data_IF_394250024876
#
_entry.id   IF_394250024876
#
_cell.length_a   1.000
_cell.length_b   1.000
_cell.length_c   1.000
_cell.angle_alpha   90.00
_cell.angle_beta   90.00
_cell.angle_gamma   90.00
#
_symmetry.space_group_name_H-M   'P 1'
#
loop_
_entity.id
_entity.type
_entity.pdbx_description
1 polymer ?
#
# COMPACT_ATOMS: atom_id res chain seq x y z
N UNK A 1 -1.68 -26.52 -19.48
CA UNK A 1 -1.46 -28.39 -18.75
C UNK A 1 -2.44 -27.66 -17.56
N UNK A 2 -2.55 -26.72 -17.10
CA UNK A 2 -3.13 -26.53 -15.52
C UNK A 2 -4.53 -27.09 -15.37
N UNK A 3 -5.30 -27.15 -16.44
CA UNK A 3 -6.98 -27.56 -16.20
C UNK A 3 -7.48 -28.65 -15.37
N UNK A 4 -6.46 -29.67 -14.95
CA UNK A 4 -6.33 -30.80 -14.22
C UNK A 4 -5.81 -30.44 -12.81
N UNK A 5 -5.23 -29.54 -12.95
CA UNK A 5 -4.37 -29.47 -11.33
C UNK A 5 -5.86 -29.37 -9.90
N UNK A 6 -5.52 -30.04 -8.58
CA UNK A 6 -6.05 -29.83 -7.86
C UNK A 6 -5.79 -28.15 -7.00
N UNK A 7 -6.78 -27.84 -6.71
CA UNK A 7 -7.18 -26.63 -5.62
C UNK A 7 -6.55 -26.74 -4.41
N UNK A 8 -4.97 -26.01 -4.57
CA UNK A 8 -4.56 -26.06 -3.28
C UNK A 8 -4.45 -24.70 -2.42
N UNK A 9 -3.93 -24.60 -0.86
CA UNK A 9 -4.45 -23.39 -0.41
C UNK A 9 -3.22 -22.35 -0.28
N UNK A 10 -2.96 -21.84 -0.89
CA UNK A 10 -1.81 -21.25 -1.47
C UNK A 10 -1.61 -19.81 -0.32
N UNK A 11 -2.45 -18.96 0.38
CA UNK A 11 -2.60 -18.01 0.98
C UNK A 11 -3.08 -17.83 2.51
N UNK A 12 -2.79 -18.25 3.26
CA UNK A 12 -3.63 -17.57 4.57
C UNK A 12 -4.55 -16.72 4.31
N UNK A 13 -5.58 -17.11 5.44
CA UNK A 13 -6.38 -15.81 5.43
C UNK A 13 -6.15 -14.91 6.38
N UNK A 14 -5.00 -14.72 6.74
CA UNK A 14 -4.43 -13.42 7.56
C UNK A 14 -3.53 -12.80 6.57
N UNK A 15 -2.62 -13.24 5.56
CA UNK A 15 -2.27 -12.55 4.82
C UNK A 15 -3.51 -11.76 3.75
N UNK A 16 -4.68 -12.79 3.57
CA UNK A 16 -5.77 -12.27 2.43
C UNK A 16 -6.40 -10.85 3.51
N UNK A 17 -6.64 -10.93 4.62
CA UNK A 17 -7.34 -10.19 5.23
C UNK A 17 -6.44 -8.54 5.50
N UNK A 18 -5.23 -9.01 5.94
CA UNK A 18 -4.11 -7.90 5.64
C UNK A 18 -4.03 -7.28 4.66
N UNK A 19 -4.20 -8.10 3.23
CA UNK A 19 -3.91 -7.58 1.89
C UNK A 19 -5.42 -6.80 1.81
N UNK A 20 -6.24 -6.85 2.04
CA UNK A 20 -7.68 -6.43 1.68
C UNK A 20 -7.75 -5.03 2.42
N UNK A 21 -7.69 -5.00 4.01
CA UNK A 21 -7.31 -4.00 4.83
C UNK A 21 -6.11 -2.64 3.81
N UNK A 22 -5.33 -3.55 3.85
CA UNK A 22 -3.97 -2.09 3.23
C UNK A 22 -4.32 -2.06 1.57
N UNK A 23 -5.05 -2.59 1.27
CA UNK A 23 -5.57 -2.26 -0.43
C UNK A 23 -6.40 -0.60 0.17
N UNK A 24 -7.61 -0.89 0.66
CA UNK A 24 -8.50 -0.47 1.23
C UNK A 24 -7.82 1.23 2.05
N UNK A 25 -7.45 1.16 2.80
CA UNK A 25 -6.04 2.16 3.13
C UNK A 25 -5.94 2.68 1.86
N UNK A 26 -4.91 2.82 0.96
CA UNK A 26 -4.69 3.33 -0.32
C UNK A 26 -5.64 3.35 -1.25
N UNK A 27 -6.53 2.76 -1.34
CA UNK A 27 -7.83 3.33 -1.99
C UNK A 27 -8.67 4.80 -1.57
N UNK A 28 -8.88 4.47 -0.59
CA UNK A 28 -9.65 5.53 0.15
C UNK A 28 -8.88 6.77 0.55
N UNK A 29 -7.07 6.54 0.58
CA UNK A 29 -6.28 7.95 0.52
C UNK A 29 -6.28 8.50 -0.54
N UNK A 30 -5.98 7.55 -1.88
CA UNK A 30 -6.41 7.91 -3.53
C UNK A 30 -7.21 8.64 -3.93
N UNK A 31 -8.94 7.83 -2.99
CA UNK A 31 -9.92 8.33 -3.73
C UNK A 31 -10.14 9.90 -3.46
N UNK A 32 -9.39 9.79 -2.21
CA UNK A 32 -9.60 11.40 -1.23
C UNK A 32 -9.16 12.10 -1.88
N UNK A 33 -8.15 11.88 -2.02
CA UNK A 33 -6.78 13.05 -2.90
C UNK A 33 -7.45 13.60 -4.49
N UNK A 34 -7.80 12.62 -5.04
CA UNK A 34 -8.35 12.44 -6.33
C UNK A 34 -9.81 12.86 -6.62
N UNK A 35 -10.61 12.36 -5.60
CA UNK A 35 -12.15 12.99 -5.99
C UNK A 35 -12.27 14.52 -5.28
N UNK A 36 -11.70 14.52 -4.25
CA UNK A 36 -11.28 15.87 -3.21
C UNK A 36 -10.90 16.79 -3.41
N UNK A 37 -9.71 16.70 -3.91
CA UNK A 37 -8.76 17.84 -4.15
C UNK A 37 -8.13 18.24 -2.52
N UNK A 38 -7.11 18.94 -2.69
CA UNK A 38 -6.11 19.02 -1.38
C UNK A 38 -7.21 20.21 -0.70
N UNK A 39 -7.60 21.32 -1.13
CA UNK A 39 -8.62 22.10 -0.07
C UNK A 39 -9.99 21.31 0.10
N UNK A 40 -10.28 19.90 -0.42
CA UNK A 40 -11.57 19.71 0.83
C UNK A 40 -11.83 19.52 2.37
N UNK A 41 -12.74 19.76 3.05
CA UNK A 41 -12.71 19.38 4.24
C UNK A 41 -12.61 17.92 4.55
N UNK A 42 -12.80 16.64 3.54
CA UNK A 42 -11.96 15.16 3.43
C UNK A 42 -10.52 14.82 3.28
N UNK A 43 -9.62 16.09 3.19
CA UNK A 43 -8.60 15.96 3.33
C UNK A 43 -7.56 15.38 3.84
N UNK A 44 -8.50 15.81 5.48
CA UNK A 44 -7.51 15.43 6.80
C UNK A 44 -7.48 13.47 7.21
N UNK A 45 -8.66 13.23 6.19
CA UNK A 45 -8.95 11.59 5.89
C UNK A 45 -7.97 10.72 4.85
N UNK A 46 -7.65 11.78 3.78
CA UNK A 46 -6.62 11.49 3.06
C UNK A 46 -5.23 10.83 4.27
N UNK A 47 -4.98 12.22 4.73
CA UNK A 47 -3.49 12.29 5.53
C UNK A 47 -3.83 10.57 6.84
N UNK A 48 -4.84 10.52 7.52
CA UNK A 48 -5.17 9.69 8.15
C UNK A 48 -5.11 8.10 7.79
N UNK A 49 -5.57 8.01 6.43
CA UNK A 49 -5.76 7.10 5.41
C UNK A 49 -4.02 6.53 5.39
N UNK A 50 -2.74 7.66 4.86
CA UNK A 50 -1.95 7.48 4.42
C UNK A 50 -1.37 7.34 5.42
N UNK A 51 -1.42 7.68 7.33
CA UNK A 51 -0.37 7.27 7.90
C UNK A 51 -0.88 5.59 8.36
N UNK A 52 -2.00 5.34 8.16
CA UNK A 52 -2.57 3.67 8.43
C UNK A 52 -1.91 2.83 7.66
N UNK A 53 -1.65 3.38 5.67
CA UNK A 53 -1.36 2.73 4.86
C UNK A 53 0.17 2.77 4.94
N UNK A 54 0.94 3.68 6.11
CA UNK A 54 2.49 3.80 6.26
C UNK A 54 2.52 2.60 7.49
N UNK A 55 1.93 2.84 8.46
CA UNK A 55 1.66 1.40 9.53
C UNK A 55 1.63 -0.04 9.20
N UNK A 56 0.88 0.21 8.02
CA UNK A 56 0.50 -1.35 7.12
C UNK A 56 1.76 -1.53 6.67
N UNK A 57 2.91 -0.81 5.81
CA UNK A 57 3.50 -0.90 5.41
C UNK A 57 5.00 -1.14 6.28
N UNK A 58 4.96 -1.52 7.56
CA UNK A 58 6.02 -1.63 8.49
C UNK A 58 5.51 -2.73 8.67
N UNK A 59 3.90 -3.23 9.46
CA UNK A 59 4.18 -4.49 9.25
C UNK A 59 4.41 -5.53 8.72
N UNK A 60 4.06 -5.13 6.91
CA UNK A 60 4.38 -5.84 6.18
C UNK A 60 5.69 -5.90 5.67
N UNK A 61 6.34 -4.94 6.03
CA UNK A 61 8.39 -4.93 6.21
C UNK A 61 8.83 -6.39 7.18
N UNK A 62 7.64 -6.27 8.74
CA UNK A 62 8.52 -7.26 9.72
C UNK A 62 7.42 -8.91 9.35
N UNK A 63 6.56 -8.44 8.37
CA UNK A 63 6.03 -10.05 7.98
C UNK A 63 7.47 -10.55 6.85
N UNK A 64 7.66 -9.78 6.35
CA UNK A 64 9.10 -10.23 5.33
C UNK A 64 10.01 -10.74 6.21
N UNK A 65 10.51 -10.59 6.95
CA UNK A 65 11.74 -10.81 7.89
C UNK A 65 11.20 -12.69 9.03
N UNK A 66 9.60 -11.98 9.55
CA UNK A 66 9.25 -13.16 9.82
C UNK A 66 8.11 -14.22 9.28
N UNK A 67 7.95 -14.04 8.19
CA UNK A 67 6.91 -14.69 7.31
C UNK A 67 7.08 -16.07 6.37
N UNK A 68 6.30 -16.83 5.85
CA UNK A 68 6.59 -18.57 5.56
C UNK A 68 7.33 -18.62 4.36
N UNK A 69 7.71 -19.66 4.35
CA UNK A 69 8.64 -19.91 3.33
C UNK A 69 8.91 -18.76 1.74
N UNK A 70 7.83 -18.75 1.22
CA UNK A 70 7.16 -17.85 0.00
C UNK A 70 7.51 -16.28 0.18
N UNK A 71 7.25 -15.85 1.43
CA UNK A 71 7.46 -14.68 2.18
C UNK A 71 8.47 -13.57 2.06
N UNK A 72 9.80 -14.59 2.37
CA UNK A 72 11.02 -14.26 2.74
C UNK A 72 11.50 -13.34 2.02
N UNK A 73 12.70 -12.63 2.41
CA UNK A 73 13.53 -11.87 1.52
C UNK A 73 14.53 -12.61 0.60
N UNK A 74 14.81 -14.54 0.97
CA UNK A 74 15.30 -15.16 0.24
C UNK A 74 14.25 -15.39 -1.26
N UNK A 75 13.15 -15.83 -1.11
CA UNK A 75 12.96 -15.37 -2.29
C UNK A 75 12.86 -14.27 -3.45
N UNK A 76 12.71 -13.48 -2.70
CA UNK A 76 13.25 -11.92 -3.02
C UNK A 76 14.84 -11.93 -3.79
N UNK A 77 15.81 -12.56 -3.44
CA UNK A 77 17.11 -12.36 -3.26
C UNK A 77 16.77 -13.81 -4.89
N UNK A 78 16.63 -14.35 -4.91
CA UNK A 78 16.59 -15.63 -5.32
C UNK A 78 16.14 -15.31 -7.02
N UNK A 79 14.69 -14.53 -6.96
CA UNK A 79 14.05 -14.23 -8.23
C UNK A 79 14.83 -12.84 -8.58
N UNK A 80 15.42 -11.53 -8.10
CA UNK A 80 16.65 -10.76 -8.53
C UNK A 80 17.65 -11.49 -9.43
N UNK A 81 18.43 -12.71 -8.55
CA UNK A 81 19.78 -13.24 -9.42
C UNK A 81 18.82 -13.57 -10.71
N UNK A 82 17.55 -13.91 -11.32
CA UNK A 82 17.02 -14.77 -11.95
C UNK A 82 16.74 -14.00 -12.89
N UNK A 83 16.70 -12.78 -12.96
CA UNK A 83 16.08 -11.31 -13.35
C UNK A 83 16.88 -11.68 -14.83
N UNK A 84 18.00 -11.42 -15.33
CA UNK A 84 18.92 -11.88 -16.80
C UNK A 84 17.94 -12.83 -17.45
N UNK A 85 18.18 -13.67 -17.27
CA UNK A 85 17.54 -14.90 -17.60
C UNK A 85 15.70 -15.37 -17.92
N UNK A 86 15.27 -14.73 -16.60
CA UNK A 86 13.97 -14.12 -17.31
C UNK A 86 13.31 -13.25 -18.66
N UNK A 87 13.94 -12.20 -18.40
CA UNK A 87 13.93 -11.41 -19.75
C UNK A 87 14.53 -11.98 -20.72
N UNK A 88 15.37 -12.51 -20.67
CA UNK A 88 15.74 -13.55 -21.76
C UNK A 88 14.74 -14.93 -22.89
N UNK A 89 13.96 -15.44 -21.32
CA UNK A 89 13.20 -15.99 -21.75
C UNK A 89 11.26 -15.62 -22.23
N UNK A 90 11.49 -14.42 -21.62
CA UNK A 90 10.29 -13.22 -22.54
C UNK A 90 10.36 -12.85 -24.03
N UNK A 91 11.43 -12.90 -24.36
CA UNK A 91 12.21 -12.97 -25.77
C UNK A 91 12.09 -14.22 -26.44
N UNK A 92 12.48 -15.45 -26.00
CA UNK A 92 12.51 -16.31 -26.67
C UNK A 92 11.40 -17.58 -26.19
N UNK A 93 10.46 -17.75 -26.27
CA UNK A 93 8.97 -18.77 -26.06
C UNK A 93 9.80 -20.03 -25.02
N UNK A 94 9.81 -19.94 -23.96
CA UNK A 94 9.91 -20.82 -22.91
C UNK A 94 9.05 -20.61 -21.74
N UNK A 95 8.10 -20.98 -21.86
CA UNK A 95 7.26 -21.11 -20.72
C UNK A 95 7.45 -22.31 -19.89
N UNK A 96 8.71 -22.19 -18.81
CA UNK A 96 8.40 -23.12 -17.62
C UNK A 96 7.53 -22.50 -16.47
N UNK A 97 6.64 -23.18 -16.32
CA UNK A 97 5.61 -23.09 -14.75
C UNK A 97 6.46 -22.64 -13.95
N UNK A 98 6.81 -21.90 -13.37
CA UNK A 98 7.38 -21.20 -11.68
C UNK A 98 6.09 -20.97 -11.10
N UNK A 99 5.63 -21.51 -10.28
CA UNK A 99 4.87 -21.71 -9.54
C UNK A 99 4.93 -20.87 -8.25
N UNK A 100 5.68 -20.38 -8.46
CA UNK A 100 6.16 -18.74 -7.38
C UNK A 100 5.66 -17.39 -7.76
N UNK A 101 6.20 -16.20 -7.76
CA UNK A 101 6.16 -15.10 -8.23
C UNK A 101 6.53 -14.68 -9.66
N UNK A 102 6.44 -14.24 -10.72
CA UNK A 102 7.51 -14.11 -11.77
C UNK A 102 8.02 -13.08 -10.93
N UNK A 103 9.19 -12.62 -11.43
CA UNK A 103 10.43 -12.45 -11.46
C UNK A 103 9.89 -10.74 -11.72
N UNK A 104 9.28 -10.36 -12.86
CA UNK A 104 8.51 -9.30 -13.13
C UNK A 104 7.68 -8.57 -11.82
N UNK A 105 6.91 -9.21 -11.20
CA UNK A 105 6.15 -9.28 -10.00
C UNK A 105 6.87 -8.52 -8.95
N UNK A 106 7.95 -9.56 -9.15
CA UNK A 106 8.79 -9.17 -7.37
C UNK A 106 8.89 -7.46 -7.61
N UNK A 107 9.57 -6.76 -8.97
CA UNK A 107 10.12 -5.53 -9.37
C UNK A 107 8.97 -4.97 -9.10
N UNK A 108 7.51 -4.94 -9.54
CA UNK A 108 6.45 -4.10 -9.03
C UNK A 108 6.48 -4.35 -7.85
N UNK A 109 6.71 -5.31 -6.94
CA UNK A 109 6.22 -5.28 -5.44
C UNK A 109 7.18 -4.57 -4.61
N UNK A 110 8.45 -4.60 -4.92
CA UNK A 110 9.68 -3.07 -5.04
C UNK A 110 9.25 -1.64 -4.87
N UNK A 111 8.84 -1.70 -6.36
CA UNK A 111 8.50 -0.40 -6.91
C UNK A 111 7.44 -0.22 -6.28
N UNK A 112 6.78 -0.61 -5.69
CA UNK A 112 5.16 -0.07 -5.22
C UNK A 112 5.39 -0.19 -3.46
N UNK A 113 6.52 -0.74 -3.27
CA UNK A 113 6.47 -0.88 -1.49
C UNK A 113 7.90 1.01 -1.26
N UNK A 114 8.71 0.67 -2.09
CA UNK A 114 9.11 1.59 -2.38
C UNK A 114 8.29 3.25 -2.45
N UNK A 115 7.78 3.14 -3.43
CA UNK A 115 7.06 4.18 -3.65
C UNK A 115 5.94 4.68 -2.55
N UNK A 116 5.12 3.49 -2.16
CA UNK A 116 4.33 3.90 -0.68
C UNK A 116 5.16 4.77 0.22
N UNK A 117 6.34 3.82 0.64
CA UNK A 117 7.40 4.25 1.71
C UNK A 117 7.70 5.84 1.55
N UNK A 118 7.94 6.54 0.01
CA UNK A 118 8.48 7.41 0.21
C UNK A 118 7.31 8.65 0.23
N UNK A 119 6.32 8.03 -0.38
CA UNK A 119 4.41 9.23 -0.61
C UNK A 119 4.26 9.30 1.00
N UNK A 120 4.44 7.90 1.89
CA UNK A 120 4.36 8.39 3.33
C UNK A 120 5.13 9.37 4.17
N UNK A 121 6.46 9.26 3.63
CA UNK A 121 7.57 10.12 4.58
C UNK A 121 7.53 11.50 3.69
N UNK A 122 6.89 11.74 2.63
CA UNK A 122 7.14 13.08 2.01
C UNK A 122 5.29 13.52 2.58
N UNK A 123 4.51 12.90 2.73
CA UNK A 123 3.01 13.35 3.39
C UNK A 123 3.69 13.37 4.94
N UNK A 124 3.98 12.56 5.18
CA UNK A 124 4.53 12.97 6.85
C UNK A 124 5.09 14.35 7.51
N UNK A 125 5.82 14.80 6.05
CA UNK A 125 6.78 16.38 6.34
C UNK A 125 5.34 17.29 5.43
N UNK A 126 4.62 17.54 4.75
CA UNK A 126 4.14 17.89 4.27
C UNK A 126 3.95 19.74 4.58
N UNK A 127 4.11 19.64 6.19
CA UNK A 127 4.59 21.13 6.07
C UNK A 127 6.04 21.46 5.95
N UNK A 128 6.57 21.27 5.10
CA UNK A 128 7.89 21.78 4.42
C UNK A 128 7.91 21.55 2.48
N UNK A 129 7.91 22.66 2.05
CA UNK A 129 7.32 22.97 0.51
C UNK A 129 8.12 21.67 -0.60
N UNK A 130 9.36 21.29 -0.44
CA UNK A 130 10.39 20.14 -1.26
C UNK A 130 9.26 19.01 -1.11
N UNK A 131 8.43 18.52 0.31
CA UNK A 131 8.04 17.45 -0.03
C UNK A 131 6.53 17.31 -0.01
N UNK A 132 5.69 18.35 -0.16
CA UNK A 132 4.82 18.98 -0.88
C UNK A 132 4.59 18.82 -2.20
N UNK A 133 5.81 19.71 -3.25
CA UNK A 133 5.88 19.50 -4.29
C UNK A 133 6.36 18.04 -5.04
N UNK A 134 7.03 16.93 -4.30
CA UNK A 134 7.34 15.66 -4.70
C UNK A 134 6.32 14.34 -4.32
N UNK A 135 5.61 14.89 -2.93
CA UNK A 135 4.44 13.84 -2.94
C UNK A 135 4.07 13.41 -4.01
N UNK A 136 3.35 14.24 -4.39
CA UNK A 136 2.19 13.75 -6.31
C UNK A 136 3.30 13.11 -6.75
N UNK A 137 4.73 13.19 -7.48
CA UNK A 137 5.38 12.54 -8.19
C UNK A 137 5.21 10.98 -7.65
N UNK A 138 5.60 10.81 -6.10
CA UNK A 138 5.41 9.41 -5.68
C UNK A 138 3.97 9.02 -5.53
N UNK A 139 3.39 9.66 -5.62
CA UNK A 139 1.88 9.36 -5.63
C UNK A 139 1.35 8.71 -6.83
N UNK A 140 1.82 9.50 -8.22
CA UNK A 140 1.34 8.99 -9.56
C UNK A 140 2.74 8.07 -9.94
N UNK A 141 3.41 8.03 -9.39
CA UNK A 141 4.58 6.66 -10.06
C UNK A 141 3.55 5.60 -8.46
N UNK A 142 3.17 5.27 -7.62
CA UNK A 142 2.62 4.27 -7.27
C UNK A 142 0.92 4.13 -7.47
N UNK A 143 0.56 5.07 -7.99
CA UNK A 143 -0.61 4.77 -9.15
C UNK A 143 -0.81 3.94 -9.78
N UNK A 144 0.38 4.20 -11.11
CA UNK A 144 1.15 3.72 -12.27
C UNK A 144 1.16 2.03 -11.61
N UNK A 145 2.38 1.86 -10.64
CA UNK A 145 2.60 0.46 -10.10
C UNK A 145 1.30 -0.13 -9.90
N UNK A 146 0.24 0.09 -9.28
CA UNK A 146 -0.90 -0.43 -9.01
C UNK A 146 -1.69 -0.56 -10.37
N UNK A 147 -1.80 0.36 -10.83
CA UNK A 147 -2.91 0.11 -12.22
C UNK A 147 -1.75 -0.96 -13.06
N UNK A 148 -0.66 -1.32 -13.36
CA UNK A 148 0.41 -2.16 -13.99
C UNK A 148 0.07 -3.53 -13.04
N UNK A 149 -0.14 -3.56 -11.91
CA UNK A 149 -0.10 -4.70 -10.61
C UNK A 149 -1.95 -5.81 -11.71
N UNK A 150 -2.30 -4.50 -11.56
CA UNK A 150 -4.10 -5.04 -11.80
C UNK A 150 -3.72 -5.34 -13.30
N UNK A 151 -3.38 -4.67 -14.17
CA UNK A 151 -3.17 -5.22 -15.75
C UNK A 151 -2.45 -6.35 -15.60
N UNK A 152 -1.03 -6.73 -14.72
CA UNK A 152 -0.61 -8.17 -14.68
C UNK A 152 -1.69 -9.44 -14.15
N UNK A 153 -2.54 -8.58 -13.16
CA UNK A 153 -3.50 -10.03 -12.96
C UNK A 153 -4.19 -10.23 -13.75
N UNK A 154 -4.72 -9.37 -14.59
CA UNK A 154 -5.75 -9.17 -15.78
C UNK A 154 -5.27 -10.25 -16.72
N UNK A 155 -4.16 -10.10 -17.52
CA UNK A 155 -3.33 -10.16 -18.18
C UNK A 155 -3.20 -12.17 -18.09
N UNK A 156 -2.78 -12.18 -16.85
CA UNK A 156 -2.49 -13.69 -16.23
C UNK A 156 -4.17 -14.27 -16.67
N UNK A 157 -5.04 -13.69 -16.05
CA UNK A 157 -6.42 -14.22 -16.13
C UNK A 157 -6.80 -14.80 -16.92
N UNK A 158 -6.35 -13.77 -18.64
CA UNK A 158 -7.39 -13.96 -19.54
C UNK A 158 -6.20 -15.07 -20.21
N UNK A 159 -4.89 -15.19 -20.01
CA UNK A 159 -3.72 -16.25 -20.77
C UNK A 159 -4.06 -17.55 -20.32
N UNK A 160 -4.35 -17.31 -18.98
CA UNK A 160 -4.31 -18.59 -17.91
C UNK A 160 -5.54 -19.36 -18.28
N UNK A 161 -6.88 -18.23 -18.12
CA UNK A 161 -8.12 -18.84 -17.80
C UNK A 161 -8.10 -19.56 -16.51
N UNK A 162 -7.59 -18.58 -15.68
CA UNK A 162 -7.60 -18.56 -13.98
C UNK A 162 -7.34 -17.45 -13.28
N UNK A 163 -9.03 -17.80 -12.80
CA UNK A 163 -9.14 -16.22 -11.33
C UNK A 163 -8.09 -16.17 -10.38
N UNK A 164 -6.71 -15.52 -10.48
CA UNK A 164 -5.71 -15.15 -9.91
C UNK A 164 -6.11 -14.45 -8.37
N UNK A 165 -6.73 -13.47 -8.79
CA UNK A 165 -7.77 -12.09 -7.99
C UNK A 165 -8.71 -13.28 -7.17
N UNK A 166 -9.08 -13.96 -7.64
CA UNK A 166 -10.18 -15.03 -6.64
C UNK A 166 -9.30 -15.93 -5.21
N UNK A 167 -8.04 -15.67 -6.15
CA UNK A 167 -7.11 -16.69 -5.19
C UNK A 167 -6.90 -15.85 -3.55
N UNK A 168 -6.96 -14.54 -3.58
CA UNK A 168 -6.86 -13.40 -2.61
C UNK A 168 -8.11 -13.35 -1.86
N UNK A 169 -9.14 -13.72 -2.16
CA UNK A 169 -10.33 -13.73 -1.91
C UNK A 169 -10.98 -15.53 -0.89
N UNK A 170 -10.24 -16.30 -1.69
CA UNK A 170 -10.62 -17.73 -1.73
C UNK A 170 -9.49 -18.71 -1.03
N UNK A 171 -8.39 -18.07 -0.93
CA UNK A 171 -7.30 -18.90 -0.51
C UNK A 171 -6.56 -19.88 -1.28
N UNK A 172 -7.07 -19.78 -2.59
CA UNK A 172 -6.72 -21.32 -3.31
C UNK A 172 -6.59 -21.19 -4.61
N UNK A 173 -5.30 -21.62 -4.79
CA UNK A 173 -4.95 -21.59 -6.23
C UNK A 173 -4.87 -22.93 -7.22
N UNK A 174 -4.88 -23.20 -8.72
CA UNK A 174 -4.70 -24.45 -9.39
C UNK A 174 -3.00 -24.98 -9.25
N UNK A 175 -2.95 -25.92 -8.60
CA UNK A 175 -0.82 -26.16 -8.40
C UNK A 175 -0.77 -27.53 -7.75
N UNK A 176 0.38 -27.80 -7.72
CA UNK A 176 0.63 -29.44 -7.92
C UNK A 176 0.82 -29.26 -6.18
N UNK A 177 0.38 -30.72 -5.40
CA UNK A 177 -0.05 -30.84 -4.11
C UNK A 177 1.15 -30.83 -2.75
N UNK A 178 2.28 -30.56 -3.35
CA UNK A 178 3.71 -30.37 -2.87
C UNK A 178 3.74 -29.01 -2.60
N UNK A 179 3.36 -28.06 -3.31
CA UNK A 179 3.41 -26.46 -2.42
C UNK A 179 1.94 -26.29 -2.05
N UNK A 180 1.31 -27.04 -1.23
CA UNK A 180 0.28 -26.98 -0.15
C UNK A 180 0.54 -26.37 0.72
N UNK A 181 0.04 -24.91 1.32
CA UNK A 181 -0.05 -24.95 2.58
C UNK A 181 -0.21 -25.89 3.86
N UNK A 182 0.45 -26.23 4.50
CA UNK A 182 0.28 -27.33 5.54
C UNK A 182 -0.74 -26.94 6.77
N UNK A 183 -1.25 -25.65 7.11
CA UNK A 183 -2.16 -24.98 8.03
C UNK A 183 -2.50 -23.73 7.21
N UNK A 184 -3.51 -23.00 7.65
CA UNK A 184 -4.00 -21.71 7.43
C UNK A 184 -3.46 -20.77 8.28
N UNK A 185 -3.02 -21.55 9.75
CA UNK A 185 -2.73 -20.58 10.99
C UNK A 185 -3.45 -19.46 11.26
N UNK A 186 -5.24 -20.18 11.89
CA UNK A 186 -6.06 -18.94 12.52
C UNK A 186 -5.73 -18.11 13.25
N UNK A 187 -4.97 -18.52 14.25
CA UNK A 187 -4.80 -17.80 15.51
C UNK A 187 -3.70 -16.68 15.05
N UNK A 188 -2.51 -16.67 14.18
CA UNK A 188 -2.01 -15.37 14.27
C UNK A 188 -1.97 -14.41 13.13
N UNK A 189 -3.06 -15.14 12.32
CA UNK A 189 -3.48 -13.87 11.54
C UNK A 189 -4.88 -13.19 12.03
N UNK A 190 -5.34 -14.08 12.86
CA UNK A 190 -6.45 -12.90 14.35
C UNK A 190 -5.54 -11.83 15.03
N UNK A 191 -4.95 -12.55 15.35
CA UNK A 191 -3.72 -11.72 16.33
C UNK A 191 -2.78 -9.96 14.92
N UNK A 192 -2.86 -10.87 14.01
CA UNK A 192 -1.96 -9.86 13.00
C UNK A 192 -3.18 -8.70 12.82
N UNK A 193 -4.51 -9.02 12.58
CA UNK A 193 -5.80 -8.26 12.56
C UNK A 193 -6.14 -7.11 13.34
N UNK A 194 -6.38 -8.08 14.44
CA UNK A 194 -6.58 -7.29 15.87
C UNK A 194 -5.88 -6.59 15.94
N UNK A 195 -4.54 -6.15 16.01
CA UNK A 195 -3.71 -5.02 16.26
C UNK A 195 -3.23 -4.72 15.48
N UNK A 196 -3.64 -4.65 13.85
CA UNK A 196 -3.75 -3.71 12.87
C UNK A 196 -5.13 -2.88 13.01
N UNK A 197 -5.91 -3.83 13.74
CA UNK A 197 -7.56 -3.18 13.51
C UNK A 197 -7.31 -2.26 15.03
N UNK A 198 -6.55 -2.71 16.05
CA UNK A 198 -6.57 -1.74 17.49
C UNK A 198 -5.57 -0.44 17.09
N UNK A 199 -4.89 -0.92 16.29
CA UNK A 199 -3.80 0.39 15.73
C UNK A 199 -4.74 1.45 15.08
N UNK A 200 -5.69 1.28 13.89
CA UNK A 200 -6.07 2.06 13.04
C UNK A 200 -7.07 2.62 14.11
N UNK A 201 -8.01 2.14 14.42
CA UNK A 201 -9.32 2.09 15.53
C UNK A 201 -8.53 3.51 16.31
N UNK A 202 -7.94 2.99 17.07
CA UNK A 202 -7.05 4.20 17.75
C UNK A 202 -6.65 5.82 17.00
N UNK A 203 -6.07 5.44 16.04
CA UNK A 203 -5.67 6.02 15.21
C UNK A 203 -6.90 7.59 14.63
N UNK A 204 -8.23 6.58 14.26
CA UNK A 204 -9.68 7.20 13.97
C UNK A 204 -9.77 7.78 15.01
N UNK A 205 -9.86 7.41 16.18
CA UNK A 205 -10.67 7.87 16.60
C UNK A 205 -9.99 9.01 17.81
N UNK A 206 -8.61 9.05 17.24
CA UNK A 206 -7.87 10.11 18.12
C UNK A 206 -7.56 11.65 16.84
N UNK A 207 -8.06 11.08 15.92
CA UNK A 207 -8.19 11.99 14.45
C UNK A 207 -9.85 13.69 14.83
N UNK A 208 -9.02 14.53 15.07
CA UNK A 208 -9.77 15.71 15.48
C UNK A 208 -9.60 16.44 14.06
N UNK A 209 -10.78 16.57 13.18
CA UNK A 209 -11.12 17.53 12.21
C UNK A 209 -11.30 18.62 12.79
N UNK A 210 -11.59 19.50 13.51
CA UNK A 210 -11.84 21.00 14.21
C UNK A 210 -10.22 21.48 14.26
N UNK A 211 -9.71 20.65 15.13
CA UNK A 211 -7.91 21.14 14.91
C UNK A 211 -7.12 20.62 14.01
N UNK A 212 -7.30 19.85 13.15
CA UNK A 212 -6.12 19.42 11.84
C UNK A 212 -5.43 18.34 12.76
N UNK A 213 -5.73 17.92 13.84
CA UNK A 213 -4.71 17.05 14.56
C UNK A 213 -5.22 15.56 14.36
N UNK A 214 -4.00 14.77 14.40
CA UNK A 214 -4.16 12.95 14.74
C UNK A 214 -2.93 12.83 15.85
N UNK A 215 -3.11 11.85 16.36
CA UNK A 215 -2.08 11.39 17.66
C UNK A 215 -1.59 9.92 16.86
N UNK A 216 -0.95 9.77 16.81
CA UNK A 216 0.32 8.53 16.34
C UNK A 216 -0.19 7.45 17.36
N UNK A 217 -0.95 6.29 17.48
CA UNK A 217 -1.16 5.42 18.61
C UNK A 217 0.31 4.92 18.60
N UNK A 218 0.42 4.34 20.31
CA UNK A 218 1.57 4.18 20.84
C UNK A 218 2.65 4.64 21.03
N UNK A 219 3.14 5.59 20.00
CA UNK A 219 4.51 6.97 19.71
C UNK A 219 3.86 7.37 21.01
N UNK A 220 2.63 8.51 20.85
CA UNK A 220 2.04 9.50 21.35
C UNK A 220 2.48 11.15 21.15
N UNK A 221 3.04 10.79 19.81
CA UNK A 221 3.37 11.73 18.42
C UNK A 221 2.04 12.72 17.58
N UNK A 222 2.11 14.06 17.99
CA UNK A 222 0.92 13.85 17.22
C UNK A 222 1.75 14.60 16.07
N UNK A 223 0.48 14.62 14.94
CA UNK A 223 0.98 15.15 13.51
C UNK A 223 -0.12 16.09 13.27
N UNK A 224 0.06 17.48 12.42
CA UNK A 224 -0.72 18.64 12.32
C UNK A 224 -1.42 18.02 10.80
N UNK A 225 -2.07 18.17 10.21
CA UNK A 225 -2.97 17.70 9.13
C UNK A 225 -3.30 18.97 8.22
N UNK A 226 -2.13 19.51 7.95
CA UNK A 226 -2.11 21.33 7.03
C UNK A 226 -2.93 21.71 7.77
N UNK A 227 -2.39 23.37 7.27
CA UNK A 227 -2.73 24.52 8.60
C UNK A 227 -4.64 24.22 8.52
N UNK A 228 -4.88 24.41 9.99
CA UNK A 228 -6.22 25.15 10.89
C UNK A 228 -6.09 26.10 9.70
N UNK A 229 -7.38 26.36 9.42
CA UNK A 229 -8.34 27.34 8.74
C UNK A 229 -8.09 28.97 9.88
N UNK A 230 -6.97 28.89 10.78
CA UNK A 230 -7.11 29.91 11.90
C UNK A 230 -5.90 30.60 11.23
N UNK A 231 -5.76 31.14 10.74
CA UNK A 231 -5.03 32.83 10.66
C UNK A 231 -4.31 33.35 9.39
N UNK A 232 -5.26 33.48 8.51
CA UNK A 232 -5.11 34.01 7.32
C UNK A 232 -6.02 35.52 7.33
N UNK A 233 -6.77 35.84 8.00
CA UNK A 233 -7.85 37.27 8.43
C UNK A 233 -6.97 38.13 8.89
N UNK A 234 -5.80 38.61 9.85
CA UNK A 234 -5.40 39.29 10.15
C UNK A 234 -4.13 39.85 9.56
N UNK A 235 -3.67 39.79 7.97
CA UNK A 235 -2.79 39.93 7.13
C UNK A 235 -2.69 41.34 6.44
N UNK A 236 -3.98 40.80 5.69
CA UNK A 236 -5.23 41.49 4.93
C UNK A 236 -5.52 43.25 5.55
N UNK A 237 -5.59 42.84 6.76
CA UNK A 237 -6.24 44.58 7.38
C UNK A 237 -4.88 45.52 7.82
N UNK A 238 -4.17 45.39 7.63
CA UNK A 238 -2.58 46.21 7.98
C UNK A 238 -1.64 47.36 6.68
N UNK A 239 -2.54 47.09 5.47
CA UNK A 239 -1.88 47.64 4.60
C UNK A 239 -2.83 48.89 3.83
N UNK A 240 -3.65 49.52 4.56
CA UNK A 240 -4.54 50.55 4.09
C UNK A 240 -4.78 51.50 5.33
N UNK A 241 -3.42 52.13 5.77
CA UNK A 241 -2.96 53.45 6.81
C UNK A 241 -1.96 54.09 6.34
N UNK A 242 -1.76 55.06 5.77
CA UNK A 242 -0.21 55.49 5.83
C UNK A 242 -0.45 55.80 3.83
N UNK A 243 -0.47 56.39 3.64
CA UNK A 243 -0.17 57.40 2.50
C UNK A 243 -1.22 58.56 2.05
N UNK A 244 -1.12 58.82 3.04
CA UNK A 244 -2.17 60.55 2.63
C UNK A 244 -1.77 61.33 4.11
N UNK A 245 -0.26 61.98 3.80
CA UNK A 245 -0.02 63.71 3.96
C UNK A 245 1.53 63.51 3.69
N UNK A 246 1.30 65.10 3.34
CA UNK A 246 2.48 66.00 2.48
C UNK A 246 3.04 65.66 1.49
#
# INVERSE_FOLDING_TARGET
>A
MTQNAPKILVWDWAIRGFHLLFAGCITMALGIALLGGEHSRWFGWHMVFGIAAGFLLLVRVVLFAVGSRHVRIGALVAALRNLPAFVSGLLGKSDKPTAGHNPLAWLVYLAMFGLLALTVLTGLNADKEWAEEIHPVFAWGLLATIVGHLAGIALHTVRHREAVALSMVTGRKRGPADEALASARPLGGLVLLGVCGLFIGQLFASYNGAAGEVRIPWIGTRVTLGEGEEDEHEEHGRRHHDDDDD
#
